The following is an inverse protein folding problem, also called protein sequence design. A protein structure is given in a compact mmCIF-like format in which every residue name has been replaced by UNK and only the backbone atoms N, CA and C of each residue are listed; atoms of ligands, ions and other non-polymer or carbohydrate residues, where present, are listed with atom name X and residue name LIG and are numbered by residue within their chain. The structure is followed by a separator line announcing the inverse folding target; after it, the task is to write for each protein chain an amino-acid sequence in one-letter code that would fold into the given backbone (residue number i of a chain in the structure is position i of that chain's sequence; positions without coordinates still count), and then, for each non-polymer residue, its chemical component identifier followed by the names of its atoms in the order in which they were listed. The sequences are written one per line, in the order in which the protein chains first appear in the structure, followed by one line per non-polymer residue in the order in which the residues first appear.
data_IF_660995349815
#
_entry.id   IF_660995349815
#
_cell.length_a   1.000
_cell.length_b   1.000
_cell.length_c   1.000
_cell.angle_alpha   90.00
_cell.angle_beta   90.00
_cell.angle_gamma   90.00
#
_symmetry.space_group_name_H-M   'P 1'
#
loop_
_entity.id
_entity.type
_entity.pdbx_description
1 polymer ?
#
# COMPACT_ATOMS: atom_id res chain seq x y z
N UNK A 1 57.31 -49.63 38.47
CA UNK A 1 57.92 -51.07 38.27
C UNK A 1 57.61 -51.51 36.83
N UNK A 2 58.86 -51.74 35.65
CA UNK A 2 58.51 -51.92 34.70
C UNK A 2 57.95 -53.21 34.38
N UNK A 3 57.85 -53.90 33.17
CA UNK A 3 57.93 -54.61 31.90
C UNK A 3 56.39 -54.24 30.78
N UNK A 4 56.62 -53.91 29.50
CA UNK A 4 57.11 -54.47 28.25
C UNK A 4 56.22 -55.52 27.79
N UNK A 5 55.66 -55.19 26.71
CA UNK A 5 55.95 -56.35 25.44
C UNK A 5 54.79 -56.04 24.63
N UNK A 6 54.69 -54.92 23.60
CA UNK A 6 54.52 -55.12 22.08
C UNK A 6 53.84 -56.47 21.67
N UNK A 7 52.60 -56.15 21.14
CA UNK A 7 51.16 -56.98 20.24
C UNK A 7 50.86 -55.88 19.43
N UNK A 8 51.47 -55.83 17.67
CA UNK A 8 50.85 -56.00 16.40
C UNK A 8 49.81 -54.92 15.88
N UNK A 9 50.16 -54.32 15.31
CA UNK A 9 49.67 -52.88 14.09
C UNK A 9 48.32 -53.92 13.32
N UNK A 10 46.98 -52.94 13.44
CA UNK A 10 45.50 -53.49 12.48
C UNK A 10 45.39 -51.86 12.07
N UNK A 11 45.84 -51.11 11.28
CA UNK A 11 45.23 -49.81 10.55
C UNK A 11 43.56 -49.56 10.48
N UNK A 12 43.15 -49.47 10.53
CA UNK A 12 41.72 -48.71 10.15
C UNK A 12 41.87 -47.19 10.67
N UNK A 13 42.56 -46.58 9.40
CA UNK A 13 42.26 -44.83 9.34
C UNK A 13 40.60 -44.64 8.71
N UNK A 14 39.75 -44.65 9.67
CA UNK A 14 38.45 -43.85 9.51
C UNK A 14 38.59 -42.52 9.67
N UNK A 15 38.92 -41.98 8.53
CA UNK A 15 39.10 -40.48 8.70
C UNK A 15 37.62 -39.93 8.59
N UNK A 16 37.02 -39.48 10.07
CA UNK A 16 35.79 -38.78 9.99
C UNK A 16 35.93 -37.29 9.77
N UNK A 17 36.17 -36.78 8.29
CA UNK A 17 36.10 -35.66 7.66
C UNK A 17 35.05 -34.42 8.39
N UNK A 18 35.91 -33.59 9.25
CA UNK A 18 34.94 -32.57 9.53
C UNK A 18 34.26 -32.04 8.46
N UNK A 19 33.37 -31.86 8.42
CA UNK A 19 32.19 -31.08 7.64
C UNK A 19 32.46 -30.17 8.30
N UNK A 20 33.09 -28.94 8.39
CA UNK A 20 32.97 -27.36 8.49
C UNK A 20 31.57 -27.25 7.77
N UNK A 21 30.37 -27.14 7.85
CA UNK A 21 29.23 -26.33 7.37
C UNK A 21 29.59 -25.05 6.88
N UNK A 22 30.75 -24.66 6.36
CA UNK A 22 30.09 -23.01 6.12
C UNK A 22 29.09 -23.09 5.29
N UNK A 23 27.84 -22.91 6.01
CA UNK A 23 26.53 -23.19 5.04
C UNK A 23 26.60 -21.29 4.80
N UNK A 24 27.12 -20.76 3.74
CA UNK A 24 26.44 -19.38 3.27
C UNK A 24 25.10 -19.57 2.97
N UNK A 25 24.19 -19.48 3.57
CA UNK A 25 22.84 -19.20 3.24
C UNK A 25 23.48 -18.12 2.40
N UNK A 26 23.54 -18.49 0.93
CA UNK A 26 23.34 -17.79 0.08
C UNK A 26 21.37 -16.85 -0.24
N UNK A 27 21.52 -16.03 0.17
CA UNK A 27 20.20 -15.44 -0.04
C UNK A 27 19.64 -15.54 -1.72
N UNK A 28 19.19 -16.54 -2.11
CA UNK A 28 18.74 -16.87 -3.34
C UNK A 28 17.62 -15.44 -3.72
N UNK A 29 18.12 -14.57 -4.38
CA UNK A 29 17.17 -13.70 -4.26
C UNK A 29 15.76 -14.24 -5.46
N UNK A 30 15.04 -14.33 -4.35
CA UNK A 30 13.49 -14.66 -5.05
C UNK A 30 13.33 -14.25 -6.22
N UNK A 31 13.07 -14.36 -7.50
CA UNK A 31 13.10 -14.31 -8.54
C UNK A 31 11.18 -14.27 -8.03
N UNK A 32 10.95 -12.29 -8.41
CA UNK A 32 9.46 -12.23 -8.65
C UNK A 32 9.50 -10.91 -7.61
N UNK A 33 8.52 -10.36 -7.32
CA UNK A 33 7.56 -8.96 -6.88
C UNK A 33 7.15 -9.40 -5.84
N UNK A 34 6.69 -10.54 -5.67
CA UNK A 34 5.48 -10.75 -4.56
C UNK A 34 6.54 -11.72 -3.23
N UNK A 35 6.48 -10.55 -2.17
CA UNK A 35 7.17 -11.55 -0.93
C UNK A 35 7.01 -12.81 -0.54
N UNK A 36 6.00 -13.43 -0.67
CA UNK A 36 5.62 -14.63 -0.75
C UNK A 36 5.65 -15.56 -1.91
N UNK A 37 5.87 -15.11 -2.79
CA UNK A 37 5.97 -15.94 -3.93
C UNK A 37 5.01 -16.13 -4.90
N UNK A 38 3.62 -15.44 -4.60
CA UNK A 38 2.74 -15.63 -4.89
C UNK A 38 2.35 -14.52 -5.96
N UNK A 39 2.69 -14.37 -7.54
CA UNK A 39 2.52 -13.37 -8.13
C UNK A 39 1.42 -12.97 -8.68
N UNK A 40 0.29 -14.11 -8.78
CA UNK A 40 -1.34 -13.74 -8.51
C UNK A 40 -2.08 -12.88 -7.93
N UNK A 41 -1.45 -12.85 -6.75
CA UNK A 41 -2.29 -11.58 -6.04
C UNK A 41 -2.00 -10.57 -6.15
N UNK A 42 -0.88 -10.20 -6.46
CA UNK A 42 -0.27 -8.93 -6.84
C UNK A 42 -0.87 -8.37 -8.41
N UNK A 43 -1.47 -9.39 -9.00
CA UNK A 43 -1.14 -9.10 -10.79
C UNK A 43 -3.47 -9.04 -10.33
N UNK A 44 -4.02 -9.75 -9.97
CA UNK A 44 -5.53 -9.76 -9.44
C UNK A 44 -5.74 -7.87 -8.59
N UNK A 45 -4.94 -7.85 -8.17
CA UNK A 45 -4.61 -6.30 -7.18
C UNK A 45 -4.50 -5.16 -8.51
N UNK A 46 -3.88 -5.27 -8.86
CA UNK A 46 -3.24 -4.42 -10.37
C UNK A 46 -4.21 -4.64 -11.31
N UNK A 47 -4.41 -5.28 -11.40
CA UNK A 47 -5.98 -5.60 -12.76
C UNK A 47 -7.04 -4.41 -12.52
N UNK A 48 -7.31 -5.28 -10.92
CA UNK A 48 -8.72 -4.09 -10.56
C UNK A 48 -8.50 -2.75 -10.15
N UNK A 49 -6.73 -2.54 -9.84
CA UNK A 49 -6.91 -1.30 -9.70
C UNK A 49 -6.75 -0.52 -11.48
N UNK A 50 -6.66 -0.85 -12.15
CA UNK A 50 -6.18 -0.59 -13.57
C UNK A 50 -7.64 -0.24 -13.98
N UNK A 51 -8.68 -1.28 -13.68
CA UNK A 51 -10.14 -1.36 -14.66
C UNK A 51 -10.83 -0.63 -13.62
N UNK A 52 -10.57 -0.30 -12.66
CA UNK A 52 -11.54 0.68 -11.79
C UNK A 52 -11.25 2.32 -11.86
N UNK A 53 -9.49 2.65 -11.98
CA UNK A 53 -9.26 3.60 -12.74
C UNK A 53 -9.52 4.06 -13.91
N UNK A 54 -9.81 3.27 -15.19
CA UNK A 54 -10.34 3.08 -16.32
C UNK A 54 -11.78 3.71 -16.12
N UNK A 55 -12.76 2.85 -15.43
CA UNK A 55 -13.85 3.16 -15.37
C UNK A 55 -14.49 4.22 -14.58
N UNK A 56 -13.74 4.61 -13.39
CA UNK A 56 -13.69 6.04 -12.93
C UNK A 56 -13.32 6.91 -13.87
N UNK A 57 -12.46 7.06 -14.65
CA UNK A 57 -11.80 8.21 -15.39
C UNK A 57 -10.90 9.03 -14.60
N UNK A 58 -10.76 8.78 -13.56
CA UNK A 58 -9.27 9.56 -12.43
C UNK A 58 -7.81 9.03 -13.07
N UNK A 59 -7.46 9.99 -12.52
CA UNK A 59 -5.66 9.52 -12.36
C UNK A 59 -5.35 8.51 -11.38
N UNK A 60 -4.15 8.64 -10.77
CA UNK A 60 -3.38 8.09 -9.89
C UNK A 60 -2.39 8.89 -9.53
N UNK A 61 -2.24 8.92 -8.40
CA UNK A 61 -0.71 9.81 -7.99
C UNK A 61 -0.36 8.41 -6.59
N UNK A 62 1.08 8.55 -6.63
CA UNK A 62 1.72 7.49 -5.36
C UNK A 62 1.74 8.16 -4.21
N UNK A 63 2.59 7.55 -3.28
CA UNK A 63 2.83 8.52 -2.27
C UNK A 63 3.82 9.18 -2.18
N UNK A 64 4.55 9.23 -2.46
CA UNK A 64 5.70 10.03 -2.89
C UNK A 64 5.65 11.42 -3.57
N UNK A 65 4.47 10.86 -4.74
CA UNK A 65 4.19 12.38 -5.51
C UNK A 65 3.13 13.27 -4.77
N UNK A 66 2.30 12.43 -4.15
CA UNK A 66 1.45 13.03 -3.14
C UNK A 66 2.03 14.00 -1.96
N UNK A 67 3.39 13.40 -0.88
CA UNK A 67 4.23 14.01 -0.64
C UNK A 67 5.12 15.17 -0.84
N UNK A 68 5.50 15.05 -2.09
CA UNK A 68 6.16 16.25 -3.06
C UNK A 68 5.67 17.26 -2.87
N UNK A 69 3.83 17.03 -3.29
CA UNK A 69 2.99 18.15 -3.33
C UNK A 69 2.64 18.50 -2.13
N UNK A 70 2.76 17.55 -0.96
CA UNK A 70 1.76 18.73 0.20
C UNK A 70 2.87 19.53 0.98
N UNK A 71 4.43 19.27 0.32
CA UNK A 71 5.47 19.57 1.08
C UNK A 71 6.03 21.28 -0.16
N UNK A 72 5.62 20.84 -1.27
CA UNK A 72 5.27 21.92 -2.19
C UNK A 72 4.43 22.86 -1.99
N UNK A 73 3.66 22.72 -0.88
CA UNK A 73 2.00 24.19 -0.80
C UNK A 73 1.20 24.12 -2.13
N UNK A 74 1.07 22.44 -2.54
CA UNK A 74 0.94 22.85 -4.04
C UNK A 74 -1.17 22.39 -3.76
N UNK A 75 -1.84 23.58 -4.07
CA UNK A 75 -3.30 23.91 -3.81
C UNK A 75 -3.92 22.91 -4.41
N UNK A 76 -4.75 22.04 -3.65
CA UNK A 76 -5.65 20.84 -3.44
C UNK A 76 -5.95 20.42 -2.15
N UNK A 77 -7.06 19.56 -2.75
CA UNK A 77 -7.79 19.08 -1.54
C UNK A 77 -7.86 17.77 -1.46
N UNK A 78 -7.49 17.39 -0.21
CA UNK A 78 -7.14 15.39 0.16
C UNK A 78 -8.31 15.51 0.96
N UNK A 79 -8.97 13.73 0.40
CA UNK A 79 -10.20 13.57 1.64
C UNK A 79 -9.78 12.32 1.26
N UNK A 80 -10.24 11.60 2.95
CA UNK A 80 -10.51 11.02 3.42
C UNK A 80 -11.20 9.89 3.08
N UNK A 81 -11.26 8.92 2.53
CA UNK A 81 -12.95 7.87 2.57
C UNK A 81 -12.95 6.94 3.38
N UNK A 82 -12.29 6.66 4.71
CA UNK A 82 -12.85 5.97 5.49
C UNK A 82 -13.56 6.46 6.81
N UNK A 83 -14.20 5.98 7.51
CA UNK A 83 -15.16 5.65 8.51
C UNK A 83 -14.46 7.03 9.49
N UNK A 84 -15.13 7.61 10.55
CA UNK A 84 -14.37 8.67 11.29
C UNK A 84 -13.46 8.47 12.29
N UNK A 85 -13.80 7.19 12.67
CA UNK A 85 -12.98 6.36 13.95
C UNK A 85 -11.60 6.04 13.51
N UNK A 86 -11.28 6.28 11.99
CA UNK A 86 -9.94 5.64 11.62
C UNK A 86 -9.20 6.80 11.40
N UNK A 87 -9.84 8.01 10.67
CA UNK A 87 -9.17 9.29 10.12
C UNK A 87 -8.86 9.86 11.63
N UNK A 88 -9.76 9.73 12.70
CA UNK A 88 -9.16 10.13 13.78
C UNK A 88 -7.63 9.69 14.52
N UNK A 89 -7.50 8.52 14.29
CA UNK A 89 -6.29 7.79 14.26
C UNK A 89 -4.76 7.78 14.18
N UNK A 90 -5.41 8.17 12.54
CA UNK A 90 -4.23 8.80 11.66
C UNK A 90 -4.94 8.98 10.08
N UNK A 91 -4.55 10.33 10.03
CA UNK A 91 -4.73 10.48 8.58
C UNK A 91 -3.42 11.17 7.67
N UNK A 92 -3.56 11.33 6.58
CA UNK A 92 -2.71 12.53 5.77
C UNK A 92 -3.15 13.95 5.89
N UNK A 93 -1.72 14.50 5.82
CA UNK A 93 -2.00 15.98 6.53
C UNK A 93 -2.56 16.55 5.60
N UNK A 94 -3.53 17.65 6.47
CA UNK A 94 -4.36 18.20 6.04
C UNK A 94 -5.90 17.50 5.19
N UNK A 95 -5.56 16.42 5.12
CA UNK A 95 -7.09 15.85 4.51
C UNK A 95 -8.38 15.86 5.47
N UNK A 96 -9.25 16.02 4.45
CA UNK A 96 -10.56 15.76 5.11
C UNK A 96 -11.23 14.71 5.17
N UNK A 97 -12.28 14.36 6.39
CA UNK A 97 -12.89 13.13 6.26
C UNK A 97 -14.33 13.17 5.36
N UNK A 98 -14.33 12.83 4.21
CA UNK A 98 -15.82 12.37 3.74
C UNK A 98 -15.92 10.64 3.32
N UNK A 99 -16.60 10.17 4.08
CA UNK A 99 -16.71 8.96 4.05
C UNK A 99 -17.83 8.34 2.84
N UNK A 100 -16.90 7.40 2.19
CA UNK A 100 -17.84 6.46 0.96
C UNK A 100 -17.67 5.44 0.73
N UNK A 101 -18.97 4.50 0.69
CA UNK A 101 -19.41 3.34 0.98
C UNK A 101 -18.37 2.40 -0.03
N UNK A 102 -18.17 1.10 0.69
CA UNK A 102 -17.18 0.31 -0.89
C UNK A 102 -17.50 -0.15 -2.26
N UNK A 103 -18.51 -0.31 -2.33
CA UNK A 103 -18.96 -0.79 -3.18
C UNK A 103 -19.40 0.01 -4.69
N UNK A 104 -20.69 0.98 -4.71
CA UNK A 104 -20.75 1.65 -5.50
C UNK A 104 -21.42 3.26 -4.53
N UNK A 105 -21.53 3.92 -6.10
CA UNK A 105 -22.17 5.40 -5.33
C UNK A 105 -23.61 5.18 -4.81
N UNK A 106 -24.75 4.39 -5.80
CA UNK A 106 -26.12 3.87 -5.27
C UNK A 106 -26.40 3.58 -3.61
N UNK A 107 -24.39 2.74 -3.25
CA UNK A 107 -24.87 2.69 -1.65
C UNK A 107 -24.44 3.85 -0.42
N UNK A 108 -23.88 5.35 -1.01
CA UNK A 108 -24.20 6.21 -0.14
C UNK A 108 -25.24 6.70 0.09
N UNK A 109 -25.01 6.91 1.52
CA UNK A 109 -26.56 7.66 1.96
C UNK A 109 -26.38 9.25 1.20
N UNK A 110 -27.81 10.05 1.32
CA UNK A 110 -27.91 11.21 0.98
C UNK A 110 -26.46 12.44 1.88
N UNK A 111 -26.88 11.88 2.49
CA UNK A 111 -25.47 12.94 3.74
C UNK A 111 -24.22 12.46 3.68
N UNK A 112 -23.53 11.36 3.10
CA UNK A 112 -22.47 10.93 2.74
C UNK A 112 -22.11 11.87 1.47
N UNK A 113 -23.21 11.87 0.61
CA UNK A 113 -22.69 12.42 -0.88
C UNK A 113 -22.49 13.85 -0.63
N UNK A 114 -23.73 14.47 0.19
CA UNK A 114 -23.50 15.70 0.22
C UNK A 114 -22.52 16.12 1.29
N UNK A 115 -22.25 15.44 1.95
CA UNK A 115 -20.91 15.74 3.01
C UNK A 115 -20.02 16.04 1.83
N UNK A 116 -19.52 14.73 1.07
CA UNK A 116 -18.75 14.51 0.16
C UNK A 116 -18.55 15.73 -0.83
N UNK A 117 -19.23 15.75 -1.50
CA UNK A 117 -19.59 17.12 -2.08
C UNK A 117 -19.36 18.26 -2.07
N UNK A 118 -19.76 18.40 -0.93
CA UNK A 118 -19.56 20.00 0.12
C UNK A 118 -17.64 20.33 0.20
N UNK A 119 -16.99 19.14 0.39
CA UNK A 119 -15.59 19.20 0.84
C UNK A 119 -14.96 19.31 -0.39
N UNK A 120 -15.83 18.96 -1.96
CA UNK A 120 -14.52 19.15 -2.83
C UNK A 120 -14.97 20.49 -3.19
N UNK A 121 -15.41 21.47 -2.61
CA UNK A 121 -15.76 22.93 -3.31
C UNK A 121 -16.00 23.47 -5.25
N UNK A 122 -16.39 24.58 -4.85
CA UNK A 122 -16.87 24.76 -6.54
C UNK A 122 -15.95 24.96 -7.48
N UNK A 123 -14.96 24.79 -7.70
CA UNK A 123 -13.85 25.10 -8.36
C UNK A 123 -13.69 23.49 -8.87
N UNK A 124 -14.09 23.27 -10.17
CA UNK A 124 -13.83 21.87 -10.96
C UNK A 124 -12.34 21.84 -11.73
N UNK A 125 -11.85 23.01 -11.73
CA UNK A 125 -10.60 22.54 -12.17
C UNK A 125 -9.45 22.50 -10.53
N UNK A 126 -9.94 22.40 -9.64
CA UNK A 126 -9.17 22.15 -8.05
C UNK A 126 -8.48 20.80 -8.45
N UNK A 127 -7.41 20.46 -8.24
CA UNK A 127 -6.38 19.05 -7.86
C UNK A 127 -6.97 18.69 -6.38
N UNK A 128 -7.93 17.51 -7.04
CA UNK A 128 -8.73 16.68 -5.38
C UNK A 128 -7.65 15.13 -5.78
N UNK A 129 -7.83 14.72 -4.50
CA UNK A 129 -6.69 13.68 -4.12
C UNK A 129 -7.94 12.86 -3.43
N UNK A 130 -7.78 11.73 -3.66
CA UNK A 130 -9.18 11.01 -2.21
C UNK A 130 -8.45 9.42 -2.38
N UNK A 131 -8.43 8.98 -1.21
CA UNK A 131 -7.81 8.14 -0.50
C UNK A 131 -8.74 7.16 0.57
N UNK A 132 -8.10 5.81 0.82
CA UNK A 132 -8.76 4.89 1.70
C UNK A 132 -7.52 4.43 2.79
N UNK A 133 -8.09 3.07 3.18
CA UNK A 133 -6.89 2.75 3.68
C UNK A 133 -6.00 1.91 2.90
N UNK A 134 -6.19 0.95 1.94
CA UNK A 134 -5.06 0.49 1.00
C UNK A 134 -5.73 0.05 -0.40
N UNK A 135 -4.70 -0.71 -1.40
CA UNK A 135 -5.24 -0.96 -2.58
C UNK A 135 -6.24 -1.05 -3.24
N UNK A 136 -6.72 -1.98 -2.30
CA UNK A 136 -7.96 -3.23 -2.73
C UNK A 136 -9.58 -2.70 -1.71
N UNK A 137 -9.03 -1.36 -1.26
CA UNK A 137 -9.90 -0.52 -0.42
C UNK A 137 -10.95 0.38 -1.72
N UNK A 138 -12.27 -0.30 -1.72
CA UNK A 138 -13.26 1.00 -2.97
C UNK A 138 -13.27 2.08 -2.40
N UNK A 139 -13.46 2.73 -0.94
CA UNK A 139 -14.04 3.76 -0.79
C UNK A 139 -13.49 4.80 -1.81
N UNK A 140 -12.46 5.00 -1.81
CA UNK A 140 -11.64 5.72 -2.86
C UNK A 140 -11.75 6.10 -4.35
N UNK A 141 -12.04 4.58 -4.58
CA UNK A 141 -12.96 4.46 -6.35
C UNK A 141 -13.93 4.93 -6.43
N UNK A 142 -15.23 4.83 -5.37
CA UNK A 142 -16.66 5.51 -5.31
C UNK A 142 -16.18 6.95 -4.78
N UNK A 143 -15.72 7.61 -4.35
CA UNK A 143 -15.65 8.82 -3.80
C UNK A 143 -14.53 9.69 -5.30
N UNK A 144 -13.74 9.51 -6.01
CA UNK A 144 -13.10 9.65 -6.46
C UNK A 144 -14.13 9.61 -8.22
N UNK A 145 -14.85 8.57 -8.60
CA UNK A 145 -15.70 8.61 -9.43
C UNK A 145 -17.05 8.99 -9.42
N UNK A 146 -17.40 9.70 -8.13
CA UNK A 146 -18.13 10.67 -7.89
C UNK A 146 -17.67 11.80 -8.28
N UNK A 147 -16.86 12.56 -7.85
CA UNK A 147 -15.95 13.60 -8.40
C UNK A 147 -15.87 13.81 -10.04
N UNK A 148 -15.24 12.88 -10.45
CA UNK A 148 -15.19 12.76 -11.83
C UNK A 148 -17.10 12.48 -12.79
N UNK A 149 -18.02 12.15 -12.40
CA UNK A 149 -19.46 12.49 -12.58
C UNK A 149 -19.92 13.68 -12.21
N UNK A 150 -19.29 14.73 -11.08
CA UNK A 150 -19.87 15.78 -11.01
C UNK A 150 -19.16 17.06 -12.13
N UNK A 151 -17.90 16.45 -13.17
CA UNK A 151 -16.88 17.32 -13.96
C UNK A 151 -16.00 17.74 -13.16
N UNK A 152 -15.60 17.59 -12.31
CA UNK A 152 -13.60 17.84 -11.94
C UNK A 152 -12.99 17.08 -12.92
N UNK A 153 -12.13 17.82 -12.86
CA UNK A 153 -11.35 17.98 -14.01
C UNK A 153 -10.36 16.82 -13.88
N UNK A 154 -9.29 17.52 -12.32
CA UNK A 154 -8.29 16.87 -11.45
C UNK A 154 -7.91 15.73 -10.75
N UNK A 155 -8.78 14.97 -10.41
CA UNK A 155 -9.12 14.20 -9.32
C UNK A 155 -8.22 12.88 -9.71
N UNK A 156 -7.62 12.46 -8.65
CA UNK A 156 -6.50 11.17 -8.43
C UNK A 156 -6.43 10.56 -7.11
N UNK A 157 -6.67 9.27 -7.71
CA UNK A 157 -6.45 8.10 -6.45
C UNK A 157 -5.00 8.25 -5.79
N UNK A 158 -5.59 8.35 -4.60
CA UNK A 158 -3.91 7.32 -3.75
C UNK A 158 -4.40 5.91 -3.96
N UNK A 159 -3.59 4.62 -4.30
CA UNK A 159 -4.00 3.63 -4.57
C UNK A 159 -3.62 3.06 -2.79
N UNK A 160 -2.09 3.58 -2.34
CA UNK A 160 -1.86 3.23 -1.29
C UNK A 160 -2.67 3.21 -0.59
N UNK A 161 -3.19 4.23 -0.16
CA UNK A 161 -4.27 4.80 0.86
C UNK A 161 -3.19 4.86 2.32
N UNK A 162 -3.57 5.39 3.18
CA UNK A 162 -2.92 5.85 4.51
C UNK A 162 -2.15 4.20 5.31
N UNK A 163 -2.34 2.87 4.93
CA UNK A 163 -1.61 2.01 5.11
C UNK A 163 0.10 2.03 3.87
N UNK A 164 -0.05 2.04 2.63
CA UNK A 164 0.76 2.74 2.25
C UNK A 164 1.77 4.11 2.16
N UNK A 165 1.52 5.09 3.04
CA UNK A 165 1.34 6.07 3.31
C UNK A 165 2.46 6.00 4.59
N UNK A 166 1.78 5.03 5.68
CA UNK A 166 2.83 4.74 6.99
C UNK A 166 3.64 3.97 6.43
N UNK A 167 3.45 3.01 5.50
CA UNK A 167 4.89 2.60 5.24
C UNK A 167 5.61 2.83 4.35
N UNK A 168 5.66 4.15 3.51
CA UNK A 168 6.33 5.40 3.15
C UNK A 168 7.28 6.25 4.44
N UNK A 169 6.88 6.02 5.87
CA UNK A 169 7.52 6.90 6.62
C UNK A 169 7.07 8.19 6.38
N UNK A 170 6.30 8.42 6.06
CA UNK A 170 5.30 9.76 5.78
C UNK A 170 4.66 10.17 7.18
N UNK A 171 4.37 11.63 7.27
CA UNK A 171 3.66 11.78 8.53
C UNK A 171 2.45 11.50 8.52
N UNK A 172 1.75 11.83 9.52
CA UNK A 172 0.34 11.49 9.74
C UNK A 172 -0.15 12.35 11.17
N UNK A 173 -1.38 13.21 10.65
CA UNK A 173 -2.24 14.09 11.70
C UNK A 173 -3.35 12.69 12.33
N UNK A 174 -3.60 13.53 13.57
CA UNK A 174 -4.70 13.07 14.13
C UNK A 174 -5.82 14.04 14.74
#
# INVERSE_FOLDING_TARGET
MNKRILGVILIVVLSLGTFVGCGTSSAAKKIGTAPDGNEVKIEAAAIKLAKGQKAGGYDLVSGEELKKWIDEGKDMVIIDTMPNDFYKKGHIPTALNGVMPKKSIDDATKEEKEAFIKLLGDDKEKTIVVYCGFTACGRSHVGAALAKSLGYKNVYRLPGGIIGWQDGKYEVEK
#
